data_IF_392787838325
#
_entry.id   IF_392787838325
#
_cell.length_a   1.000
_cell.length_b   1.000
_cell.length_c   1.000
_cell.angle_alpha   90.00
_cell.angle_beta   90.00
_cell.angle_gamma   90.00
#
_symmetry.space_group_name_H-M   'P 1'
#
loop_
_entity.id
_entity.type
_entity.pdbx_description
1 polymer ?
#
# COMPACT_ATOMS: atom_id res chain seq x y z
N UNK A 1 -0.63 5.92 13.70
CA UNK A 1 0.65 5.74 13.79
C UNK A 1 1.60 4.73 14.50
N UNK A 2 2.58 4.13 14.12
CA UNK A 2 2.92 2.54 14.73
C UNK A 2 3.72 3.28 15.89
N UNK A 3 3.59 2.56 17.16
CA UNK A 3 4.64 2.82 18.13
C UNK A 3 5.12 1.22 18.61
N UNK A 4 6.67 1.27 18.96
CA UNK A 4 7.38 0.44 19.85
C UNK A 4 7.99 0.53 21.11
N UNK A 5 7.70 -0.56 21.99
CA UNK A 5 8.59 -0.67 23.19
C UNK A 5 8.73 -1.60 23.84
N UNK A 6 10.17 -1.82 23.77
CA UNK A 6 11.00 -3.18 23.48
C UNK A 6 10.02 -4.47 22.75
N UNK A 7 9.30 -5.39 23.40
CA UNK A 7 8.36 -6.52 22.86
C UNK A 7 6.66 -5.87 22.29
N UNK A 8 6.65 -4.59 22.97
CA UNK A 8 5.17 -4.11 22.58
C UNK A 8 5.60 -3.25 21.45
N UNK A 9 4.38 -3.57 20.40
CA UNK A 9 3.99 -2.44 19.01
C UNK A 9 2.37 -2.60 19.02
N UNK A 10 2.16 -1.23 18.87
CA UNK A 10 0.93 -1.41 18.94
C UNK A 10 0.35 -0.31 16.98
N UNK A 11 -0.38 -0.20 16.72
CA UNK A 11 -0.87 0.60 15.64
C UNK A 11 -1.96 1.35 16.08
N UNK A 12 -2.05 2.83 16.07
CA UNK A 12 -3.22 3.68 15.84
C UNK A 12 -3.62 4.12 14.95
N UNK A 13 -4.85 3.98 14.75
CA UNK A 13 -5.47 4.65 13.50
C UNK A 13 -6.60 5.52 13.74
N UNK A 14 -6.95 6.74 12.86
CA UNK A 14 -7.65 7.76 13.28
C UNK A 14 -8.78 6.88 13.14
N UNK A 15 -9.63 6.80 14.01
CA UNK A 15 -11.26 6.90 13.65
C UNK A 15 -12.53 7.71 13.06
N UNK A 16 -11.79 8.50 12.78
CA UNK A 16 -12.19 9.80 12.40
C UNK A 16 -12.67 9.84 10.68
N UNK A 17 -11.63 9.04 9.82
CA UNK A 17 -11.64 8.66 8.54
C UNK A 17 -12.57 7.79 8.28
N UNK A 18 -12.67 7.77 6.67
CA UNK A 18 -13.87 6.59 6.30
C UNK A 18 -12.68 4.94 6.45
N UNK A 19 -13.79 4.15 6.07
CA UNK A 19 -13.18 2.81 6.60
C UNK A 19 -11.97 2.50 5.60
N UNK A 20 -12.15 2.77 4.66
CA UNK A 20 -11.47 2.58 3.15
C UNK A 20 -9.93 3.03 3.42
N UNK A 21 -9.96 4.37 3.92
CA UNK A 21 -8.96 5.43 4.30
C UNK A 21 -8.12 4.42 5.76
N UNK A 22 -8.71 4.29 6.89
CA UNK A 22 -8.26 3.63 7.86
C UNK A 22 -7.43 2.23 7.96
N UNK A 23 -7.89 1.53 6.29
CA UNK A 23 -7.78 0.11 6.38
C UNK A 23 -6.01 0.47 5.46
N UNK A 24 -5.69 1.73 4.67
CA UNK A 24 -4.93 1.85 3.99
C UNK A 24 -3.63 2.29 4.85
N UNK A 25 -4.13 3.10 6.36
CA UNK A 25 -3.52 3.43 7.30
C UNK A 25 -2.95 2.37 8.06
N UNK A 26 -3.79 1.44 8.32
CA UNK A 26 -3.30 0.19 8.74
C UNK A 26 -2.20 -0.67 8.12
N UNK A 27 -2.40 -0.37 6.65
CA UNK A 27 -1.13 -1.52 5.90
C UNK A 27 0.16 -0.21 5.94
N UNK A 28 -0.22 1.16 5.77
CA UNK A 28 0.84 1.67 5.99
C UNK A 28 1.92 1.16 7.70
N UNK A 29 1.06 1.22 8.76
CA UNK A 29 2.07 1.28 9.64
C UNK A 29 2.30 0.42 9.97
N UNK A 30 1.71 -1.32 9.60
CA UNK A 30 1.96 -2.72 9.56
C UNK A 30 3.07 -2.04 8.99
N UNK A 31 3.71 -2.09 7.51
CA UNK A 31 5.11 -1.65 7.26
C UNK A 31 5.84 -1.30 8.06
N UNK A 32 5.63 -0.19 8.48
CA UNK A 32 7.05 0.40 9.79
C UNK A 32 7.43 -0.55 10.58
N UNK A 33 6.37 -1.47 11.27
CA UNK A 33 6.50 -2.19 12.29
C UNK A 33 6.88 -3.80 11.93
N UNK A 34 7.22 -3.88 10.85
CA UNK A 34 7.39 -5.10 9.97
C UNK A 34 8.83 -4.71 8.94
N UNK A 35 9.06 -3.63 8.82
CA UNK A 35 10.00 -3.75 7.62
C UNK A 35 11.15 -2.21 8.29
N UNK A 36 10.55 -1.21 9.03
CA UNK A 36 11.61 -0.32 9.43
C UNK A 36 11.98 -0.34 11.09
N UNK A 37 13.20 0.49 11.04
CA UNK A 37 14.13 0.78 12.55
C UNK A 37 14.38 2.09 12.82
N UNK A 38 14.25 1.98 13.79
CA UNK A 38 15.08 3.75 14.57
C UNK A 38 13.63 4.65 14.45
N UNK A 39 13.89 5.76 15.37
CA UNK A 39 12.49 7.04 15.43
C UNK A 39 12.86 7.55 14.43
N UNK A 40 11.65 7.88 13.96
CA UNK A 40 11.41 8.67 12.54
C UNK A 40 12.02 10.18 12.82
N UNK A 41 11.53 10.68 14.29
CA UNK A 41 11.84 12.32 15.04
C UNK A 41 13.28 12.47 14.95
N UNK A 42 14.00 11.38 15.27
CA UNK A 42 15.44 11.50 15.22
C UNK A 42 16.66 11.07 13.81
N UNK A 43 15.41 10.69 12.81
CA UNK A 43 16.56 10.18 11.58
C UNK A 43 15.95 11.43 10.46
N UNK A 44 17.41 11.62 9.72
CA UNK A 44 17.64 12.24 8.69
C UNK A 44 16.79 12.33 7.46
N UNK A 45 16.05 13.58 7.35
CA UNK A 45 14.70 13.72 6.58
C UNK A 45 15.12 13.02 4.78
N UNK A 46 16.04 12.96 4.30
CA UNK A 46 16.32 11.55 3.46
C UNK A 46 15.66 10.25 3.76
N UNK A 47 16.55 9.52 4.77
CA UNK A 47 16.10 7.98 5.21
C UNK A 47 14.33 8.20 5.90
N UNK A 48 14.34 9.43 6.22
CA UNK A 48 12.53 9.15 6.40
C UNK A 48 11.85 9.06 5.19
N UNK A 49 11.70 10.24 4.44
CA UNK A 49 11.68 10.10 2.85
C UNK A 49 11.60 8.66 2.59
N UNK A 50 12.64 7.92 2.56
CA UNK A 50 12.66 6.55 1.95
C UNK A 50 11.76 5.56 2.66
N UNK A 51 11.48 5.95 4.00
CA UNK A 51 10.88 4.77 4.63
C UNK A 51 9.39 5.05 4.50
N UNK A 52 8.79 6.36 4.24
CA UNK A 52 7.53 6.65 3.77
C UNK A 52 7.11 6.10 2.36
N UNK A 53 8.59 6.43 1.41
CA UNK A 53 8.26 5.35 -0.14
C UNK A 53 8.07 4.15 0.56
N UNK A 54 9.01 3.46 0.73
CA UNK A 54 8.89 1.84 1.16
C UNK A 54 7.08 1.51 1.71
N UNK A 55 6.68 2.34 2.57
CA UNK A 55 5.76 2.29 3.22
C UNK A 55 4.30 2.26 2.43
N UNK A 56 4.36 3.31 1.74
CA UNK A 56 3.44 3.51 0.28
C UNK A 56 3.22 2.58 -0.75
N UNK A 57 4.82 1.63 -1.24
CA UNK A 57 4.56 0.93 -2.56
C UNK A 57 4.17 -0.25 -1.04
N UNK A 58 4.27 -1.00 0.19
CA UNK A 58 3.81 -1.69 0.88
C UNK A 58 2.37 -1.89 0.83
N UNK A 59 1.92 -0.65 1.45
CA UNK A 59 0.22 -0.58 1.28
C UNK A 59 0.00 -0.87 -0.35
N UNK A 60 0.28 -0.71 -1.29
CA UNK A 60 -0.24 -1.45 -2.58
C UNK A 60 -0.19 -2.54 -2.79
N UNK A 61 1.10 -3.03 -2.05
CA UNK A 61 0.89 -4.33 -2.96
C UNK A 61 0.09 -5.68 -1.57
N UNK A 62 0.58 -4.95 0.04
CA UNK A 62 -0.44 -5.70 0.95
C UNK A 62 -1.52 -5.98 0.86
N UNK A 63 -2.32 -4.39 0.30
CA UNK A 63 -4.14 -4.31 0.46
C UNK A 63 -4.52 -4.94 -0.64
N UNK A 64 -3.65 -5.10 -1.98
CA UNK A 64 -3.72 -5.28 -3.18
C UNK A 64 -3.35 -6.53 -3.90
N UNK A 65 -2.82 -7.62 -3.33
CA UNK A 65 -1.75 -8.51 -3.40
C UNK A 65 -2.27 -9.14 -4.90
N UNK A 66 -1.50 -9.14 -5.92
CA UNK A 66 -1.15 -9.68 -7.49
C UNK A 66 -1.83 -10.42 -7.71
N UNK A 67 -1.42 -11.75 -6.67
CA UNK A 67 -2.11 -12.99 -7.13
C UNK A 67 -3.79 -13.14 -6.63
N UNK A 68 -4.27 -12.18 -6.44
CA UNK A 68 -5.54 -12.03 -5.61
C UNK A 68 -6.07 -11.36 -6.79
N UNK A 69 -5.66 -10.21 -7.43
CA UNK A 69 -6.28 -9.29 -8.19
C UNK A 69 -6.14 -9.64 -9.64
N UNK A 70 -5.60 -10.02 -10.07
CA UNK A 70 -5.30 -11.38 -11.26
C UNK A 70 -6.30 -12.35 -11.44
N UNK A 71 -7.48 -12.42 -10.80
CA UNK A 71 -8.59 -13.74 -10.63
C UNK A 71 -9.57 -12.36 -11.24
N UNK A 72 -9.42 -11.12 -11.43
CA UNK A 72 -10.61 -10.94 -11.62
C UNK A 72 -10.36 -10.32 -13.52
N UNK A 73 -11.52 -9.73 -14.38
CA UNK A 73 -11.95 -9.59 -15.39
C UNK A 73 -11.33 -8.12 -15.33
N UNK A 74 -10.24 -7.63 -16.27
CA UNK A 74 -9.96 -6.47 -16.71
C UNK A 74 -10.35 -5.61 -17.59
N UNK A 75 -11.16 -6.33 -18.35
CA UNK A 75 -12.75 -5.97 -19.29
C UNK A 75 -13.58 -4.75 -18.49
N UNK A 76 -13.77 -5.22 -17.57
CA UNK A 76 -15.04 -4.79 -17.24
C UNK A 76 -15.01 -2.91 -16.61
N UNK A 77 -15.84 -2.38 -17.05
CA UNK A 77 -15.62 -0.72 -16.85
C UNK A 77 -15.73 -0.11 -15.63
N UNK A 78 -16.20 -0.86 -14.63
CA UNK A 78 -15.88 -0.45 -13.08
C UNK A 78 -15.05 -1.28 -12.77
N UNK A 79 -13.90 -1.81 -12.97
CA UNK A 79 -13.11 -3.02 -12.73
C UNK A 79 -12.21 -2.37 -11.08
N UNK A 80 -11.71 -1.12 -11.06
CA UNK A 80 -11.70 0.00 -9.97
C UNK A 80 -12.21 -0.08 -8.95
N UNK A 81 -13.92 0.11 -9.32
CA UNK A 81 -14.81 0.09 -8.29
C UNK A 81 -14.94 -1.56 -7.59
N UNK A 82 -15.35 -2.47 -8.16
CA UNK A 82 -15.53 -4.03 -7.84
C UNK A 82 -14.69 -3.79 -6.94
N UNK A 83 -12.78 -4.04 -7.62
CA UNK A 83 -12.15 -4.09 -6.53
C UNK A 83 -11.57 -3.78 -5.47
N UNK A 84 -11.85 -2.31 -5.40
CA UNK A 84 -11.83 -1.34 -4.05
C UNK A 84 -13.20 -1.88 -3.47
N UNK A 85 -14.13 -2.27 -3.80
CA UNK A 85 -15.37 -2.66 -2.78
C UNK A 85 -14.79 -4.27 -1.87
N UNK A 86 -14.06 -4.84 -3.33
CA UNK A 86 -13.80 -6.23 -2.63
C UNK A 86 -12.80 -6.69 -1.69
N UNK A 87 -11.64 -5.62 -1.85
CA UNK A 87 -10.50 -5.17 -1.33
C UNK A 87 -10.64 -4.53 0.33
N UNK A 88 -11.87 -3.47 0.28
CA UNK A 88 -11.42 -2.39 1.47
C UNK A 88 -11.05 -1.54 1.16
N UNK A 89 -10.10 -0.86 -0.05
CA UNK A 89 -9.82 0.27 -0.05
C UNK A 89 -10.27 1.58 -0.81
N UNK A 90 -9.30 2.39 -1.05
CA UNK A 90 -9.65 3.59 -1.75
C UNK A 90 -10.08 3.11 -3.44
N UNK A 91 -11.06 3.68 -4.07
CA UNK A 91 -10.27 3.55 -5.98
C UNK A 91 -9.36 4.31 -5.99
N UNK A 92 -9.24 5.07 -5.43
CA UNK A 92 -7.55 5.85 -5.88
C UNK A 92 -6.48 4.93 -5.26
N UNK A 93 -6.08 4.07 -4.24
CA UNK A 93 -4.57 3.55 -4.16
C UNK A 93 -5.25 2.06 -5.19
N UNK A 94 -6.66 1.68 -5.64
CA UNK A 94 -6.78 0.72 -6.50
C UNK A 94 -6.36 0.57 -8.16
N UNK A 95 -6.34 2.29 -8.59
CA UNK A 95 -6.43 3.11 -9.90
C UNK A 95 -4.55 3.22 -9.87
N UNK A 96 -4.05 3.19 -8.79
CA UNK A 96 -2.43 3.16 -8.83
C UNK A 96 -1.81 1.55 -9.07
N UNK A 97 -2.58 1.20 -8.04
CA UNK A 97 -1.89 -0.08 -8.12
C UNK A 97 -1.87 -0.93 -9.61
N UNK A 98 -3.41 -0.85 -10.25
CA UNK A 98 -3.68 -1.13 -11.54
C UNK A 98 -2.70 -0.22 -12.50
N UNK A 99 -2.66 0.73 -12.57
CA UNK A 99 -1.59 1.80 -13.32
C UNK A 99 -0.06 1.25 -13.30
N UNK A 100 0.72 0.99 -12.03
CA UNK A 100 1.64 0.19 -12.38
C UNK A 100 2.10 -1.25 -12.40
N UNK A 101 0.70 -1.63 -12.40
CA UNK A 101 1.04 -2.96 -13.27
C UNK A 101 1.34 -2.80 -15.09
N UNK A 102 0.02 -2.01 -15.05
CA UNK A 102 0.45 -1.73 -16.53
C UNK A 102 1.33 -1.59 -17.30
N UNK A 103 1.99 -0.46 -16.67
CA UNK A 103 3.20 -0.03 -16.72
C UNK A 103 4.55 -0.95 -17.20
N UNK A 104 4.76 -2.04 -15.95
CA UNK A 104 5.16 -2.79 -15.96
C UNK A 104 5.37 -3.67 -16.49
N UNK A 105 3.74 -3.99 -17.27
CA UNK A 105 3.96 -5.11 -18.05
C UNK A 105 4.03 -4.95 -19.59
N UNK A 106 3.91 -2.74 -19.59
CA UNK A 106 4.23 -2.44 -21.21
C UNK A 106 6.11 -2.72 -20.87
N UNK A 107 6.51 -2.10 -20.00
CA UNK A 107 8.16 -2.00 -19.94
C UNK A 107 8.35 -3.80 -20.46
N UNK A 108 8.24 -4.78 -19.74
CA UNK A 108 9.00 -5.99 -19.89
C UNK A 108 8.50 -6.57 -21.37
N UNK A 109 6.90 -6.22 -22.42
CA UNK A 109 7.20 -5.91 -23.39
C UNK A 109 7.74 -5.39 -24.19
N UNK A 110 8.44 -4.15 -23.96
CA UNK A 110 9.48 -3.47 -24.50
C UNK A 110 11.32 -3.49 -24.09
N UNK A 111 11.58 -4.42 -23.66
CA UNK A 111 12.73 -4.59 -23.51
C UNK A 111 13.62 -6.02 -24.31
N UNK A 112 13.83 -5.86 -24.94
CA UNK A 112 14.69 -6.54 -25.98
C UNK A 112 15.37 -7.96 -25.10
N UNK A 113 15.73 -9.29 -25.54
CA UNK A 113 16.20 -10.28 -25.31
C UNK A 113 17.93 -10.09 -25.63
#
# INVERSE_FOLDING_TARGET
MSYEFGRFKSITIDKRLPSKVQREHFYHELCHILRHAGRQIMMPAAFRELQEWDARNFTRYAALPLHMINKFDYTEPDIVEVLSEQFKVTPELCSERLYRISEKVKHLAMTPL
#
